data_IF_384552450569
#
_entry.id   IF_384552450569
#
_cell.length_a   1.000
_cell.length_b   1.000
_cell.length_c   1.000
_cell.angle_alpha   90.00
_cell.angle_beta   90.00
_cell.angle_gamma   90.00
#
_symmetry.space_group_name_H-M   'P 1'
#
loop_
_entity.id
_entity.type
_entity.pdbx_description
1 polymer ?
#
# COMPACT_ATOMS: atom_id res chain seq x y z
N UNK A 1 13.40 -14.41 10.63
CA UNK A 1 14.43 -15.27 9.92
C UNK A 1 14.45 -14.91 8.78
N UNK A 2 15.48 -14.30 7.80
CA UNK A 2 14.92 -14.04 6.73
C UNK A 2 14.28 -14.60 5.48
N UNK A 3 13.60 -14.22 4.71
CA UNK A 3 12.68 -15.02 4.22
C UNK A 3 13.34 -15.58 2.85
N UNK A 4 13.38 -17.34 2.66
CA UNK A 4 14.25 -17.85 1.40
C UNK A 4 13.00 -18.17 0.38
N UNK A 5 11.98 -17.30 -0.18
CA UNK A 5 11.25 -17.41 -1.25
C UNK A 5 9.91 -16.44 -1.17
N UNK A 6 9.77 -16.15 -2.74
CA UNK A 6 8.57 -14.87 -2.26
C UNK A 6 7.00 -15.69 -2.37
N UNK A 7 6.62 -15.94 -1.57
CA UNK A 7 5.49 -16.37 -0.65
C UNK A 7 4.33 -14.97 -0.09
N UNK A 8 3.37 -14.88 -0.97
CA UNK A 8 2.67 -13.38 -0.61
C UNK A 8 1.22 -13.81 -0.06
N UNK A 9 1.18 -15.12 -0.07
CA UNK A 9 -0.07 -15.75 0.91
C UNK A 9 -0.89 -15.32 2.11
N UNK A 10 0.30 -14.70 2.59
CA UNK A 10 0.00 -14.43 4.53
C UNK A 10 -0.42 -12.87 3.84
N UNK A 11 0.27 -11.74 3.25
CA UNK A 11 0.09 -10.67 3.00
C UNK A 11 -1.19 -9.80 3.10
N UNK A 12 -2.33 -10.17 2.77
CA UNK A 12 -3.94 -10.11 2.82
C UNK A 12 -4.47 -10.10 4.16
N UNK A 13 -3.68 -11.34 4.91
CA UNK A 13 -4.52 -11.81 6.56
C UNK A 13 -3.73 -10.84 7.46
N UNK A 14 -2.05 -10.49 6.93
CA UNK A 14 -1.62 -9.20 7.69
C UNK A 14 -2.40 -8.12 8.06
N UNK A 15 -2.09 -7.84 6.64
CA UNK A 15 -3.01 -6.17 6.37
C UNK A 15 -4.51 -6.51 7.31
N UNK A 16 -5.45 -7.30 6.86
CA UNK A 16 -6.68 -7.69 7.34
C UNK A 16 -6.04 -7.32 9.30
N UNK A 17 -5.49 -8.08 9.44
CA UNK A 17 -5.12 -8.32 11.12
C UNK A 17 -4.73 -6.70 11.35
N UNK A 18 -3.98 -6.11 11.05
CA UNK A 18 -3.61 -4.78 11.54
C UNK A 18 -3.87 -3.90 11.03
N UNK A 19 -5.41 -3.45 10.51
CA UNK A 19 -6.49 -2.63 9.91
C UNK A 19 -7.04 -3.04 10.81
N UNK A 20 -7.98 -3.76 11.65
CA UNK A 20 -8.69 -4.05 12.83
C UNK A 20 -7.77 -3.75 14.34
N UNK A 21 -6.16 -4.08 14.36
CA UNK A 21 -5.90 -3.85 15.52
C UNK A 21 -5.42 -2.66 15.56
N UNK A 22 -4.89 -1.92 14.47
CA UNK A 22 -4.51 -0.18 14.62
C UNK A 22 -6.10 0.65 15.28
N UNK A 23 -6.76 -0.27 14.75
CA UNK A 23 -8.38 1.13 14.73
C UNK A 23 -8.72 0.77 15.63
N UNK A 24 -8.18 -0.32 16.72
CA UNK A 24 -8.69 -0.54 18.08
C UNK A 24 -7.80 0.23 19.27
N UNK A 25 -6.48 0.23 18.93
CA UNK A 25 -5.42 0.46 19.32
C UNK A 25 -4.02 0.16 18.66
N UNK A 26 -3.27 1.51 18.63
CA UNK A 26 -2.31 1.52 17.77
C UNK A 26 -1.09 0.94 18.79
N UNK A 27 -0.63 -0.25 17.48
CA UNK A 27 0.28 -1.01 18.15
C UNK A 27 1.23 -1.61 17.57
N UNK A 28 2.77 -1.77 17.78
CA UNK A 28 3.91 -2.24 17.01
C UNK A 28 3.92 -3.54 17.28
N UNK A 29 4.05 -3.91 15.81
CA UNK A 29 4.14 -5.53 15.11
C UNK A 29 5.64 -5.87 15.15
N UNK A 30 5.86 -7.05 15.88
CA UNK A 30 7.74 -6.94 15.89
C UNK A 30 7.49 -8.01 14.44
N UNK A 31 8.59 -7.30 13.50
CA UNK A 31 8.69 -7.78 12.42
C UNK A 31 10.16 -7.69 11.52
N UNK A 32 11.12 -8.11 11.08
CA UNK A 32 12.59 -7.78 10.27
C UNK A 32 11.76 -8.12 8.93
N UNK A 33 13.32 -7.54 8.12
CA UNK A 33 13.57 -7.53 6.84
C UNK A 33 12.43 -7.17 5.96
N UNK A 34 11.91 -8.74 4.87
CA UNK A 34 10.87 -7.96 4.15
C UNK A 34 9.38 -7.80 4.74
N UNK A 35 8.73 -8.79 5.74
CA UNK A 35 7.66 -8.38 6.71
C UNK A 35 7.87 -6.85 7.24
N UNK A 36 8.90 -6.75 8.12
CA UNK A 36 9.09 -5.17 8.01
C UNK A 36 8.88 -4.20 7.51
N UNK A 37 9.00 -4.46 6.52
CA UNK A 37 8.82 -3.40 5.01
C UNK A 37 7.31 -3.70 4.86
N UNK A 38 6.82 -4.45 4.43
CA UNK A 38 5.04 -4.71 4.14
C UNK A 38 4.88 -3.88 5.18
N UNK A 39 4.39 -4.37 6.43
CA UNK A 39 3.97 -3.64 7.75
C UNK A 39 4.24 -2.14 7.71
N UNK A 40 5.28 -1.73 7.50
CA UNK A 40 5.47 -0.26 7.70
C UNK A 40 4.69 0.57 6.07
N UNK A 41 5.28 -0.21 5.54
CA UNK A 41 4.34 0.28 4.32
C UNK A 41 2.61 0.26 4.30
N UNK A 42 2.22 -0.59 4.60
CA UNK A 42 0.91 -0.71 5.04
C UNK A 42 -0.10 0.64 5.93
N UNK A 43 1.17 0.37 6.87
CA UNK A 43 0.83 1.70 7.99
C UNK A 43 1.11 3.07 7.21
N UNK A 44 1.80 3.47 6.50
CA UNK A 44 1.49 4.47 5.48
C UNK A 44 0.32 4.84 4.76
N UNK A 45 0.08 3.59 4.68
CA UNK A 45 -1.36 3.53 3.65
C UNK A 45 -2.46 3.84 5.06
N UNK A 46 -2.64 3.33 6.01
CA UNK A 46 -3.49 3.49 6.94
C UNK A 46 -3.69 5.08 7.75
N UNK A 47 -2.64 5.28 7.96
CA UNK A 47 -2.34 6.70 8.25
C UNK A 47 -3.00 7.76 7.13
N UNK A 48 -2.44 7.58 5.52
CA UNK A 48 -2.94 8.41 4.61
C UNK A 48 -4.55 8.39 4.44
N UNK A 49 -4.80 7.09 4.69
CA UNK A 49 -6.29 6.60 4.73
C UNK A 49 -7.41 8.11 5.93
N UNK A 50 -6.77 7.82 6.97
CA UNK A 50 -7.08 8.83 8.42
C UNK A 50 -6.92 10.50 7.96
N UNK A 51 -5.85 10.72 7.53
CA UNK A 51 -5.39 12.18 6.72
C UNK A 51 -6.45 12.53 5.50
N UNK A 52 -6.36 11.67 4.72
CA UNK A 52 -7.30 11.79 3.73
C UNK A 52 -8.77 12.41 3.86
N UNK A 53 -9.50 11.69 5.03
CA UNK A 53 -10.41 11.58 6.10
C UNK A 53 -10.69 13.18 6.57
N UNK A 54 -9.44 13.72 6.98
CA UNK A 54 -9.60 14.99 8.18
C UNK A 54 -9.48 15.88 7.25
N UNK A 55 -8.69 15.73 5.91
CA UNK A 55 -8.65 16.80 4.89
C UNK A 55 -10.29 17.00 4.41
N UNK A 56 -11.07 16.25 4.33
CA UNK A 56 -12.77 16.58 3.93
C UNK A 56 -13.50 17.07 4.91
N UNK A 57 -13.03 17.48 6.03
CA UNK A 57 -13.86 17.82 7.52
C UNK A 57 -14.34 19.15 6.91
N UNK A 58 -15.53 19.24 7.08
CA UNK A 58 -15.95 20.53 6.66
C UNK A 58 -15.86 21.94 7.67
N UNK A 59 -15.31 22.05 8.41
CA UNK A 59 -14.86 23.28 9.37
C UNK A 59 -13.70 23.38 9.86
N UNK A 60 -12.69 22.71 9.11
CA UNK A 60 -11.28 22.79 8.83
C UNK A 60 -10.99 24.35 8.07
N UNK A 61 -9.97 25.19 8.67
CA UNK A 61 -9.28 26.33 8.83
C UNK A 61 -8.43 26.12 7.20
N UNK A 62 -8.46 26.98 6.72
CA UNK A 62 -7.20 26.85 5.61
C UNK A 62 -5.97 26.37 6.03
N UNK A 63 -5.51 27.26 7.37
CA UNK A 63 -4.31 25.99 7.76
C UNK A 63 -3.87 24.76 8.13
N UNK A 64 -5.11 24.34 8.57
CA UNK A 64 -5.12 23.04 9.28
C UNK A 64 -5.22 22.15 7.76
N UNK A 65 -5.78 22.59 6.52
CA UNK A 65 -6.18 22.15 5.33
C UNK A 65 -4.42 22.16 4.53
N UNK A 66 -3.78 23.02 5.00
CA UNK A 66 -2.51 23.15 3.97
C UNK A 66 -1.70 22.43 4.90
N UNK A 67 -1.69 22.20 6.34
CA UNK A 67 -1.26 21.19 7.02
C UNK A 67 -0.99 19.97 7.14
N UNK A 68 -2.49 19.65 6.98
CA UNK A 68 -3.04 18.33 6.06
C UNK A 68 -2.54 17.72 4.92
N UNK A 69 -2.30 18.82 3.65
CA UNK A 69 -1.67 18.51 2.58
C UNK A 69 -0.30 17.87 2.50
N UNK A 70 0.38 18.29 3.75
CA UNK A 70 1.82 18.55 4.05
C UNK A 70 1.90 17.05 4.36
N UNK A 71 0.89 17.16 5.13
CA UNK A 71 1.07 15.75 5.71
C UNK A 71 0.60 14.56 4.91
N UNK A 72 -0.36 14.61 3.80
CA UNK A 72 -0.69 13.64 2.57
C UNK A 72 0.48 12.90 2.06
N UNK A 73 1.24 14.64 1.59
CA UNK A 73 2.36 14.33 0.51
C UNK A 73 3.69 13.48 1.01
N UNK A 74 4.08 14.07 2.36
CA UNK A 74 4.86 13.11 3.33
C UNK A 74 4.19 11.72 3.40
N UNK A 75 3.51 11.38 3.77
CA UNK A 75 2.95 10.08 3.57
C UNK A 75 2.83 9.09 2.28
N UNK A 76 2.37 10.07 1.38
CA UNK A 76 2.50 9.57 -0.25
C UNK A 76 3.95 8.89 -0.80
N UNK A 77 4.73 9.61 -0.08
CA UNK A 77 6.21 9.85 -0.78
C UNK A 77 6.91 8.61 0.88
N UNK A 78 6.76 8.27 1.80
CA UNK A 78 7.13 7.28 2.51
C UNK A 78 6.30 6.06 1.82
N UNK A 79 5.39 6.14 1.61
CA UNK A 79 4.74 5.24 1.04
C UNK A 79 4.99 4.50 -0.36
N UNK A 80 5.37 5.35 -1.12
CA UNK A 80 6.29 4.85 -2.65
C UNK A 80 7.85 4.54 -2.33
N UNK A 81 8.38 5.59 -1.35
CA UNK A 81 9.83 4.97 -0.84
C UNK A 81 9.74 3.52 -0.60
N UNK A 82 8.65 3.01 0.27
CA UNK A 82 8.72 1.87 0.53
C UNK A 82 8.39 0.57 -0.19
N UNK A 83 7.33 0.88 -1.33
CA UNK A 83 7.20 0.21 -2.22
C UNK A 83 8.27 -0.26 -3.36
N UNK A 84 9.20 0.98 -3.25
CA UNK A 84 10.41 0.24 -4.20
C UNK A 84 11.60 -0.40 -3.13
N UNK A 85 11.33 -0.03 -1.85
CA UNK A 85 12.46 -1.13 -0.67
C UNK A 85 11.75 -2.36 -0.46
N UNK A 86 10.37 -2.46 -0.83
CA UNK A 86 10.29 -4.01 -0.83
C UNK A 86 10.21 -4.41 -1.98
N UNK A 87 10.43 -4.00 -3.44
CA UNK A 87 10.69 -4.36 -4.66
C UNK A 87 12.72 -4.65 -4.63
N UNK A 88 13.59 -4.03 -3.89
CA UNK A 88 14.74 -4.21 -3.81
C UNK A 88 15.05 -5.52 -2.97
N UNK A 89 14.58 -5.53 -2.04
CA UNK A 89 14.23 -6.62 -0.71
C UNK A 89 14.50 -7.73 -1.50
N UNK A 90 13.36 -7.93 -2.59
CA UNK A 90 12.90 -8.80 -3.46
C UNK A 90 14.05 -9.20 -4.14
N UNK A 91 14.68 -8.31 -5.19
CA UNK A 91 16.08 -8.54 -6.53
C UNK A 91 17.22 -9.04 -5.74
N UNK A 92 17.19 -8.34 -4.67
CA UNK A 92 17.86 -8.96 -3.41
C UNK A 92 18.15 -10.34 -2.76
N UNK A 93 16.49 -10.85 -2.75
CA UNK A 93 16.74 -11.88 -2.78
C UNK A 93 16.64 -12.99 -3.84
N UNK A 94 16.30 -12.47 -4.73
CA UNK A 94 16.72 -13.39 -6.37
C UNK A 94 17.83 -13.72 -6.57
N UNK A 95 18.84 -12.60 -6.60
CA UNK A 95 19.62 -12.19 -6.21
C UNK A 95 20.90 -13.30 -6.01
N UNK A 96 20.69 -13.37 -4.11
CA UNK A 96 20.87 -14.09 -3.50
C UNK A 96 21.20 -15.97 -3.69
N UNK A 97 19.55 -15.93 -4.05
CA UNK A 97 19.27 -17.32 -4.66
C UNK A 97 19.53 -17.75 -6.29
N UNK A 98 20.59 -16.90 -6.66
CA UNK A 98 20.90 -17.18 -8.19
C UNK A 98 19.72 -17.17 -9.05
N UNK A 99 18.69 -16.75 -8.86
CA UNK A 99 17.72 -16.83 -10.35
C UNK A 99 17.78 -15.66 -11.07
N UNK A 100 17.55 -16.32 -12.87
CA UNK A 100 17.82 -15.74 -13.60
C UNK A 100 16.99 -15.31 -14.20
N UNK A 101 16.35 -13.73 -13.96
CA UNK A 101 15.72 -12.62 -14.45
C UNK A 101 16.16 -12.65 -16.13
N UNK A 102 15.33 -13.32 -17.02
CA UNK A 102 15.25 -13.81 -18.19
C UNK A 102 13.76 -13.97 -18.97
N UNK A 103 12.99 -14.03 -18.33
CA UNK A 103 11.92 -14.04 -18.94
C UNK A 103 10.90 -12.44 -19.47
N UNK A 104 9.48 -12.52 -19.37
CA UNK A 104 8.94 -11.27 -19.97
C UNK A 104 8.69 -10.42 -18.96
N UNK A 105 8.54 -9.02 -19.13
CA UNK A 105 9.20 -8.17 -18.43
C UNK A 105 7.32 -8.07 -17.69
N UNK A 106 7.34 -7.77 -16.43
CA UNK A 106 5.90 -7.63 -15.56
C UNK A 106 5.98 -6.10 -15.46
N UNK A 107 4.83 -5.34 -15.57
CA UNK A 107 4.62 -4.15 -15.62
C UNK A 107 4.80 -3.21 -14.22
N UNK A 108 3.74 -4.17 -13.63
CA UNK A 108 3.69 -4.36 -11.95
C UNK A 108 4.67 -4.75 -11.43
N UNK A 109 5.20 -4.14 -10.35
CA UNK A 109 6.48 -4.73 -9.15
C UNK A 109 5.57 -5.35 -8.21
N UNK A 110 6.14 -6.52 -7.50
CA UNK A 110 5.68 -7.30 -6.61
C UNK A 110 5.29 -6.01 -5.48
N UNK A 111 6.16 -4.85 -5.16
CA UNK A 111 5.52 -4.01 -4.04
C UNK A 111 4.37 -3.06 -4.39
N UNK A 112 4.54 -2.83 -6.30
CA UNK A 112 2.70 -2.22 -6.61
C UNK A 112 1.48 -3.21 -6.16
N UNK A 113 2.14 -4.50 -6.63
CA UNK A 113 0.85 -5.39 -5.79
C UNK A 113 0.23 -5.45 -4.38
N UNK A 114 1.47 -5.49 -3.85
CA UNK A 114 1.54 -5.20 -2.26
C UNK A 114 0.47 -4.27 -2.02
N UNK A 115 1.01 -2.70 -2.22
CA UNK A 115 -0.05 -1.74 -2.07
C UNK A 115 -0.87 -1.92 -2.48
N UNK A 116 -1.67 -2.14 -3.21
CA UNK A 116 -2.90 -2.15 -3.86
C UNK A 116 -3.97 -3.00 -2.91
N UNK A 117 -2.89 -3.99 -2.79
CA UNK A 117 -3.69 -5.17 -1.32
C UNK A 117 -4.11 -4.31 -0.07
N UNK A 118 -2.73 -3.82 0.67
CA UNK A 118 -2.86 -2.87 1.79
C UNK A 118 -4.08 -1.62 1.24
N UNK A 119 -4.63 -0.99 0.22
CA UNK A 119 -5.70 -0.27 -0.30
C UNK A 119 -6.77 -1.07 -0.17
N UNK A 120 -7.02 -2.01 -0.76
CA UNK A 120 -7.71 -2.72 -0.77
C UNK A 120 -8.68 -3.09 0.52
N UNK A 121 -7.52 -3.65 1.46
CA UNK A 121 -7.93 -3.83 3.08
C UNK A 121 -8.33 -3.36 3.95
N UNK A 122 -8.11 -1.57 3.79
CA UNK A 122 -8.77 -0.30 4.27
C UNK A 122 -10.19 -0.31 3.55
N UNK A 123 -9.92 -0.39 2.18
CA UNK A 123 -11.10 -0.15 1.64
C UNK A 123 -12.22 -1.04 2.63
N UNK A 124 -12.25 -2.53 2.80
CA UNK A 124 -13.11 -3.72 3.41
C UNK A 124 -13.23 -3.10 4.49
N UNK A 125 -12.28 -3.10 5.29
CA UNK A 125 -12.62 -2.70 6.48
C UNK A 125 -13.73 -1.51 6.66
N UNK A 126 -13.38 -0.60 6.30
CA UNK A 126 -14.60 0.38 6.14
C UNK A 126 -15.67 0.15 5.33
N UNK A 127 -15.85 -0.32 4.14
CA UNK A 127 -17.16 -1.03 3.64
C UNK A 127 -17.62 -1.79 4.74
N UNK A 128 -17.26 -2.71 5.45
CA UNK A 128 -18.02 -3.74 6.30
C UNK A 128 -18.42 -2.31 7.49
N UNK A 129 -18.13 -1.51 8.27
CA UNK A 129 -18.67 -1.05 8.93
C UNK A 129 -20.10 -0.30 8.73
N UNK A 130 -19.78 0.23 6.79
CA UNK A 130 -21.07 0.73 6.24
C UNK A 130 -22.26 -0.81 6.33
N UNK A 131 -21.97 -1.37 5.88
CA UNK A 131 -22.67 -3.01 6.04
C UNK A 131 -23.29 -2.90 7.44
N UNK A 132 -22.81 -2.82 8.38
CA UNK A 132 -22.83 -3.04 9.81
C UNK A 132 -23.58 -1.81 10.78
N UNK A 133 -23.45 -1.02 9.88
CA UNK A 133 -23.82 1.16 10.26
C UNK A 133 -25.74 0.72 10.85
N UNK A 134 -25.92 1.04 12.23
CA UNK A 134 -27.31 0.67 12.82
C UNK A 134 -28.21 1.70 12.20
N UNK A 135 -27.75 2.93 11.95
CA UNK A 135 -28.25 4.12 11.85
C UNK A 135 -28.39 4.69 10.52
N UNK A 136 -27.89 3.41 9.62
CA UNK A 136 -28.31 3.74 8.11
C UNK A 136 -29.34 2.91 7.70
N UNK A 137 -29.91 3.53 6.10
CA UNK A 137 -31.15 2.54 5.87
C UNK A 137 -31.01 1.60 5.89
N UNK A 138 -32.04 0.53 5.78
CA UNK A 138 -31.71 -0.88 4.48
C UNK A 138 -30.97 -0.94 3.25
N UNK A 139 -31.66 -0.06 2.67
CA UNK A 139 -30.88 0.50 1.30
C UNK A 139 -29.57 0.49 1.42
N UNK A 140 -28.81 1.80 1.73
CA UNK A 140 -27.37 2.05 2.13
C UNK A 140 -26.93 0.50 2.54
N UNK A 141 -26.99 -0.13 3.80
CA UNK A 141 -26.78 -1.56 3.69
C UNK A 141 -26.66 -2.84 2.67
N UNK A 142 -27.57 -2.52 2.13
CA UNK A 142 -27.62 -3.63 0.85
C UNK A 142 -26.38 -2.75 0.02
N UNK A 143 -26.39 -1.80 -0.35
CA UNK A 143 -25.60 -0.76 -1.92
C UNK A 143 -24.24 -0.85 -0.57
N UNK A 144 -23.66 -1.27 0.23
CA UNK A 144 -22.61 -1.62 0.78
C UNK A 144 -22.10 -2.82 0.83
N UNK A 145 -23.16 -3.97 1.13
CA UNK A 145 -23.06 -5.55 1.10
C UNK A 145 -22.71 -5.67 -0.46
N UNK A 146 -22.80 -5.32 -1.65
CA UNK A 146 -22.86 -5.43 -2.99
C UNK A 146 -21.45 -4.80 -3.09
N UNK A 147 -21.24 -3.81 -2.75
CA UNK A 147 -19.47 -3.05 -2.80
C UNK A 147 -18.47 -3.74 -2.33
N UNK A 148 -18.94 -4.32 -0.97
CA UNK A 148 -18.27 -5.86 -0.41
C UNK A 148 -18.05 -6.57 -1.12
N UNK A 149 -19.06 -7.51 -1.98
CA UNK A 149 -18.54 -8.43 -2.39
C UNK A 149 -17.47 -8.04 -3.49
N UNK A 150 -17.84 -6.89 -4.15
CA UNK A 150 -16.64 -6.32 -5.30
C UNK A 150 -15.64 -6.55 -5.12
N UNK A 151 -15.32 -5.86 -4.12
CA UNK A 151 -13.76 -5.48 -2.99
C UNK A 151 -13.03 -6.96 -2.49
N UNK A 152 -14.39 -7.62 -1.98
CA UNK A 152 -13.17 -8.64 -1.54
C UNK A 152 -13.17 -9.89 -2.77
N UNK A 153 -13.74 -9.92 -4.04
CA UNK A 153 -13.51 -10.70 -5.10
C UNK A 153 -12.10 -9.72 -6.05
N UNK A 154 -11.77 -8.46 -6.24
CA UNK A 154 -10.95 -7.65 -6.38
C UNK A 154 -9.72 -7.96 -5.26
N UNK A 155 -9.75 -7.91 -4.25
CA UNK A 155 -8.75 -8.66 -4.03
C UNK A 155 -8.31 -9.93 -3.91
N UNK A 156 -9.20 -11.39 -4.09
CA UNK A 156 -8.66 -12.04 -4.02
C UNK A 156 -8.37 -12.37 -5.35
N UNK A 157 -8.77 -12.12 -6.70
CA UNK A 157 -7.86 -12.09 -7.85
C UNK A 157 -6.62 -11.10 -7.87
N UNK A 158 -6.13 -10.24 -7.00
CA UNK A 158 -4.91 -9.45 -7.26
C UNK A 158 -4.17 -10.47 -6.00
N UNK A 159 -4.18 -11.19 -5.18
CA UNK A 159 -3.56 -12.39 -4.11
C UNK A 159 -3.31 -13.20 -5.22
N UNK A 160 -4.23 -13.80 -5.77
CA UNK A 160 -3.56 -14.89 -7.14
C UNK A 160 -2.72 -14.41 -7.82
N UNK A 161 -3.22 -13.67 -8.38
CA UNK A 161 -2.19 -12.60 -9.89
C UNK A 161 -0.64 -12.10 -8.63
N UNK A 162 -0.53 -11.89 -7.47
CA UNK A 162 0.77 -11.86 -6.89
C UNK A 162 1.47 -13.21 -6.80
N UNK A 163 0.97 -13.97 -6.38
CA UNK A 163 1.30 -15.44 -5.47
C UNK A 163 1.71 -15.82 -7.20
N UNK A 164 1.12 -15.92 -8.18
CA UNK A 164 1.43 -16.40 -9.85
C UNK A 164 2.84 -15.59 -10.26
N UNK A 165 3.02 -14.12 -10.05
CA UNK A 165 4.10 -13.34 -10.32
C UNK A 165 5.30 -13.86 -9.76
N UNK A 166 5.10 -14.31 -8.25
CA UNK A 166 6.31 -14.46 -7.45
C UNK A 166 6.58 -16.07 -7.82
N UNK A 167 5.79 -17.12 -8.49
CA UNK A 167 6.15 -18.32 -9.00
C UNK A 167 6.57 -18.54 -10.29
N UNK A 168 6.64 -17.30 -11.21
CA UNK A 168 7.23 -17.02 -12.89
C UNK A 168 8.21 -16.47 -12.33
N UNK A 169 8.59 -15.72 -11.51
CA UNK A 169 9.72 -14.78 -11.43
C UNK A 169 10.45 -15.82 -10.49
N UNK A 170 10.57 -16.95 -10.09
CA UNK A 170 11.02 -17.34 -9.66
C UNK A 170 11.53 -18.80 -10.46
N UNK A 171 10.56 -18.91 -11.06
CA UNK A 171 11.16 -20.04 -12.40
C UNK A 171 11.97 -19.35 -13.55
N UNK A 172 12.34 -18.23 -13.47
CA UNK A 172 12.41 -17.11 -14.72
C UNK A 172 11.51 -16.98 -16.14
N UNK A 173 10.69 -16.88 -15.58
CA UNK A 173 9.55 -16.86 -16.83
C UNK A 173 8.54 -15.53 -16.90
N UNK A 174 9.16 -14.39 -15.89
CA UNK A 174 8.79 -13.31 -15.87
C UNK A 174 9.67 -12.57 -14.90
N UNK A 175 10.00 -11.07 -15.28
CA UNK A 175 10.90 -10.56 -14.45
C UNK A 175 9.84 -9.11 -14.08
N UNK A 176 10.87 -8.50 -12.84
CA UNK A 176 10.53 -6.67 -13.07
C UNK A 176 11.65 -6.02 -13.03
N UNK A 177 11.43 -4.75 -12.41
CA UNK A 177 12.55 -4.13 -12.59
C UNK A 177 12.03 -2.77 -11.72
N UNK A 178 12.74 -2.46 -10.95
CA UNK A 178 13.14 -1.29 -9.88
C UNK A 178 12.97 -0.12 -10.56
N UNK A 179 12.03 0.59 -10.98
CA UNK A 179 11.27 1.63 -11.40
C UNK A 179 11.35 2.78 -10.04
N UNK A 180 12.44 3.72 -9.97
CA UNK A 180 12.24 5.39 -8.96
C UNK A 180 11.29 6.02 -9.33
N UNK A 181 10.78 6.62 -8.43
CA UNK A 181 9.76 7.62 -8.24
C UNK A 181 10.71 8.81 -8.86
N UNK A 182 10.52 9.19 -9.97
CA UNK A 182 11.14 10.51 -10.08
C UNK A 182 10.30 11.51 -10.17
N UNK A 183 10.29 11.62 -9.21
CA UNK A 183 8.98 13.40 -8.53
C UNK A 183 9.42 14.43 -8.28
N UNK A 184 9.58 15.74 -9.51
CA UNK A 184 10.45 16.86 -9.40
C UNK A 184 10.02 17.56 -8.74
N UNK A 185 8.48 17.39 -8.13
CA UNK A 185 7.88 18.86 -7.09
C UNK A 185 7.82 18.71 -5.62
N UNK A 186 8.39 17.18 -5.30
CA UNK A 186 9.18 17.17 -3.90
C UNK A 186 10.68 17.47 -3.35
N UNK A 187 11.01 17.77 -4.85
CA UNK A 187 12.80 17.72 -4.61
C UNK A 187 12.95 19.56 -4.92
N UNK A 188 13.09 20.35 -3.38
CA UNK A 188 13.34 21.45 -3.26
C UNK A 188 14.18 22.04 -4.56
N UNK A 189 15.25 21.65 -5.48
CA UNK A 189 15.70 22.26 -6.39
C UNK A 189 15.31 21.93 -7.54
N UNK A 190 14.18 21.04 -8.01
CA UNK A 190 13.80 21.02 -8.79
C UNK A 190 12.12 21.65 -8.82
N UNK A 191 11.68 22.30 -7.89
CA UNK A 191 10.52 22.72 -7.84
C UNK A 191 10.01 24.34 -7.66
N UNK A 192 9.92 24.70 -9.13
CA UNK A 192 10.25 26.64 -9.35
C UNK A 192 9.34 27.33 -8.64
N UNK A 193 8.71 26.73 -7.16
CA UNK A 193 7.65 27.89 -6.57
C UNK A 193 8.39 27.59 -5.61
N UNK A 194 9.78 26.56 -4.60
CA UNK A 194 10.65 26.57 -3.95
C UNK A 194 11.42 27.36 -3.81
N UNK A 195 12.90 26.94 -5.53
CA UNK A 195 13.80 27.71 -5.78
C UNK A 195 13.76 28.77 -6.11
N UNK A 196 12.23 29.61 -6.71
CA UNK A 196 11.87 30.51 -7.28
C UNK A 196 11.67 31.36 -5.86
N UNK A 197 11.31 31.52 -4.45
CA UNK A 197 10.93 31.81 -3.72
C UNK A 197 12.40 32.94 -2.99
N UNK A 198 13.80 32.25 -3.45
CA UNK A 198 15.17 32.37 -2.99
C UNK A 198 15.15 33.75 -3.76
N UNK A 199 14.73 34.00 -5.08
CA UNK A 199 15.25 35.03 -6.27
C UNK A 199 14.00 36.13 -5.78
#
# INVERSE_FOLDING_TARGET
>A
MPRTSMEFSQIPVIHDRLVREWHAEETEAPATGFDRLVIEQHRQNFALWHEEDRARAPHASAEEVAQTKRSIDALNQARNDLIEAIDRELLELLAKNGTQLRGELHSETPGMIIDRLSILSLKIFHTREQTERSDATAEHRASNQERLKILLAQRQDLAECLDKLGEDIQAGRRYFKLYRQLKMYNDPELNPEIYGAHK
#
